data_IF_051597554473
#
_entry.id   IF_051597554473
#
_cell.length_a   1.000
_cell.length_b   1.000
_cell.length_c   1.000
_cell.angle_alpha   90.00
_cell.angle_beta   90.00
_cell.angle_gamma   90.00
#
_symmetry.space_group_name_H-M   'P 1'
#
loop_
_entity.id
_entity.type
_entity.pdbx_description
1 polymer ?
#
# COMPACT_ATOMS: atom_id res chain seq x y z
N UNK A 1 -27.79 8.77 54.55
CA UNK A 1 -26.62 9.16 53.89
C UNK A 1 -26.36 10.80 54.96
N UNK A 2 -25.51 10.97 56.03
CA UNK A 2 -25.05 11.90 56.84
C UNK A 2 -24.27 13.02 55.65
N UNK A 3 -24.62 14.17 55.59
CA UNK A 3 -23.79 15.24 54.65
C UNK A 3 -22.09 15.25 54.50
N UNK A 4 -21.49 14.58 55.80
CA UNK A 4 -20.41 14.13 55.57
C UNK A 4 -20.05 12.86 54.48
N UNK A 5 -20.74 12.10 54.28
CA UNK A 5 -20.36 10.92 53.94
C UNK A 5 -20.70 11.36 52.41
N UNK A 6 -21.49 11.90 51.98
CA UNK A 6 -21.67 12.58 50.71
C UNK A 6 -20.35 13.27 50.04
N UNK A 7 -20.03 14.75 51.05
CA UNK A 7 -18.63 14.84 50.31
C UNK A 7 -17.66 14.33 50.27
N UNK A 8 -17.68 13.26 51.33
CA UNK A 8 -16.14 12.05 51.04
C UNK A 8 -16.59 11.41 49.63
N UNK A 9 -17.28 10.92 49.49
CA UNK A 9 -18.17 10.26 48.44
C UNK A 9 -17.42 11.32 46.82
N UNK A 10 -18.35 12.43 46.85
CA UNK A 10 -17.87 13.41 46.14
C UNK A 10 -16.37 13.90 45.44
N UNK A 11 -15.38 14.00 46.81
CA UNK A 11 -14.79 14.43 46.84
C UNK A 11 -13.27 12.97 46.22
N UNK A 12 -13.71 11.99 46.60
CA UNK A 12 -13.30 9.99 45.91
C UNK A 12 -13.49 10.20 44.31
N UNK A 13 -14.96 9.97 44.36
CA UNK A 13 -15.27 10.49 42.74
C UNK A 13 -14.50 11.45 41.51
N UNK A 14 -14.02 12.63 42.24
CA UNK A 14 -13.48 13.69 41.33
C UNK A 14 -12.15 13.00 41.28
N UNK A 15 -11.58 13.13 42.50
CA UNK A 15 -9.87 12.63 42.64
C UNK A 15 -9.97 11.18 41.47
N UNK A 16 -10.90 10.20 41.49
CA UNK A 16 -11.20 9.18 40.75
C UNK A 16 -11.24 9.19 39.24
N UNK A 17 -11.98 10.57 39.08
CA UNK A 17 -12.32 10.82 37.66
C UNK A 17 -10.64 11.92 37.00
N UNK A 18 -9.97 12.29 38.12
CA UNK A 18 -8.54 12.90 37.23
C UNK A 18 -8.05 11.74 37.01
N UNK A 19 -7.63 10.97 38.04
CA UNK A 19 -6.81 9.56 38.09
C UNK A 19 -6.92 8.57 36.88
N UNK A 20 -8.22 9.15 36.38
CA UNK A 20 -8.44 8.09 34.96
C UNK A 20 -8.35 8.81 34.04
N UNK A 21 -8.50 10.29 33.82
CA UNK A 21 -8.40 11.00 33.01
C UNK A 21 -6.58 10.94 32.24
N UNK A 22 -5.94 11.41 33.40
CA UNK A 22 -4.35 11.26 34.01
C UNK A 22 -4.15 9.84 33.27
N UNK A 23 -4.35 9.17 33.12
CA UNK A 23 -4.19 7.48 32.96
C UNK A 23 -4.50 7.77 31.71
N UNK A 24 -5.75 7.96 30.99
CA UNK A 24 -6.41 7.69 29.49
C UNK A 24 -5.31 9.17 28.51
N UNK A 25 -4.93 10.13 29.03
CA UNK A 25 -4.35 11.02 28.79
C UNK A 25 -2.91 10.41 28.42
N UNK A 26 -2.12 9.31 29.73
CA UNK A 26 -1.06 8.86 29.47
C UNK A 26 -0.72 7.56 28.42
N UNK A 27 -1.64 7.02 28.71
CA UNK A 27 -2.01 6.06 27.37
C UNK A 27 -1.88 6.18 26.27
N UNK A 28 -2.94 7.54 25.96
CA UNK A 28 -2.79 7.66 24.98
C UNK A 28 -1.40 8.60 24.17
N UNK A 29 -0.87 9.06 25.00
CA UNK A 29 0.45 9.78 24.62
C UNK A 29 1.44 8.29 24.46
N UNK A 30 1.33 7.19 25.25
CA UNK A 30 2.76 6.54 25.08
C UNK A 30 1.47 5.06 24.55
N UNK A 31 0.95 5.10 23.38
CA UNK A 31 1.01 3.74 22.46
C UNK A 31 1.35 2.45 23.19
N UNK A 32 1.02 1.23 23.88
CA UNK A 32 1.83 0.02 23.68
C UNK A 32 1.66 -0.09 21.94
N UNK A 33 3.03 -0.89 21.80
CA UNK A 33 3.22 -1.08 20.51
C UNK A 33 2.46 -2.47 20.41
N UNK A 34 1.44 -2.85 19.41
CA UNK A 34 1.01 -4.25 19.42
C UNK A 34 1.95 -5.61 18.65
N UNK A 35 3.13 -5.13 18.31
CA UNK A 35 4.01 -5.96 17.32
C UNK A 35 5.68 -5.56 17.99
N UNK A 36 6.70 -6.51 17.68
CA UNK A 36 7.80 -6.45 17.25
C UNK A 36 8.23 -6.44 16.30
N UNK A 37 9.33 -5.60 15.52
CA UNK A 37 10.04 -6.20 14.26
C UNK A 37 11.72 -6.03 14.56
N UNK A 38 11.97 -7.48 14.15
CA UNK A 38 13.31 -7.86 14.18
C UNK A 38 13.88 -7.95 13.07
N UNK A 39 15.21 -7.27 13.19
CA UNK A 39 15.91 -7.01 12.04
C UNK A 39 17.12 -8.12 11.96
N UNK A 40 17.07 -8.87 10.87
CA UNK A 40 18.44 -9.79 10.28
C UNK A 40 19.52 -10.08 9.19
N UNK A 41 20.39 -10.41 9.10
CA UNK A 41 21.14 -10.64 8.59
C UNK A 41 20.45 -11.27 7.06
N UNK A 42 20.23 -11.45 5.91
CA UNK A 42 19.95 -11.68 4.83
C UNK A 42 20.52 -13.18 4.51
N UNK A 43 19.73 -13.83 4.74
CA UNK A 43 19.92 -15.64 4.87
C UNK A 43 20.19 -15.89 3.46
N UNK A 44 21.14 -17.03 3.18
CA UNK A 44 21.59 -17.25 1.84
C UNK A 44 20.77 -17.56 1.15
N UNK A 45 19.48 -18.24 1.28
CA UNK A 45 18.14 -18.15 0.27
C UNK A 45 17.54 -17.24 0.04
N UNK A 46 17.10 -16.03 1.24
CA UNK A 46 16.79 -14.43 0.75
C UNK A 46 17.32 -13.62 -0.47
N UNK A 47 18.66 -14.09 -0.02
CA UNK A 47 19.79 -13.31 -0.79
C UNK A 47 19.67 -13.85 -2.49
N UNK A 48 19.38 -15.00 -3.11
CA UNK A 48 19.05 -15.12 -4.44
C UNK A 48 17.74 -14.64 -4.70
N UNK A 49 16.99 -14.69 -3.76
CA UNK A 49 15.17 -13.79 -4.40
C UNK A 49 15.93 -12.47 -5.16
N UNK A 50 17.01 -11.50 -4.22
CA UNK A 50 16.93 -10.28 -4.42
C UNK A 50 18.15 -9.83 -5.27
N UNK A 51 19.14 -10.79 -5.94
CA UNK A 51 19.73 -10.41 -7.04
C UNK A 51 19.84 -9.77 -7.70
N UNK A 52 18.57 -9.94 -8.35
CA UNK A 52 18.36 -9.20 -9.43
C UNK A 52 18.05 -7.16 -9.52
N UNK A 53 17.72 -7.27 -8.33
CA UNK A 53 18.34 -5.55 -7.77
C UNK A 53 19.35 -4.96 -7.62
N UNK A 54 20.39 -5.83 -7.56
CA UNK A 54 21.54 -5.58 -8.03
C UNK A 54 22.69 -4.77 -6.69
N UNK A 55 21.74 -4.84 -5.93
CA UNK A 55 22.37 -3.96 -4.11
C UNK A 55 23.55 -4.98 -3.83
N UNK A 56 24.53 -4.31 -3.09
CA UNK A 56 25.10 -5.46 -1.98
C UNK A 56 24.82 -5.79 -1.06
N UNK A 57 24.84 -7.16 -0.70
CA UNK A 57 24.37 -7.57 0.67
C UNK A 57 24.49 -6.51 2.02
N UNK A 58 25.80 -5.95 2.07
CA UNK A 58 25.76 -4.55 3.32
C UNK A 58 24.67 -4.21 3.24
N UNK A 59 23.74 -3.82 1.92
CA UNK A 59 22.78 -3.01 2.09
C UNK A 59 21.31 -3.79 2.50
N UNK A 60 21.24 -4.84 2.60
CA UNK A 60 19.79 -5.50 2.41
C UNK A 60 19.94 -6.40 3.90
N UNK A 61 18.46 -6.61 4.48
CA UNK A 61 18.44 -6.89 5.49
C UNK A 61 16.88 -7.81 5.69
N UNK A 62 16.72 -8.86 6.22
CA UNK A 62 15.28 -9.55 6.63
C UNK A 62 15.09 -8.31 7.84
N UNK A 63 13.56 -8.42 7.58
CA UNK A 63 12.66 -7.75 8.57
C UNK A 63 11.61 -8.58 9.13
N UNK A 64 11.25 -9.44 10.16
CA UNK A 64 10.25 -9.96 10.45
C UNK A 64 9.47 -9.21 11.99
N UNK A 65 8.04 -9.56 11.59
CA UNK A 65 7.38 -8.62 12.27
C UNK A 65 6.64 -9.41 13.36
N UNK A 66 6.83 -9.67 14.42
CA UNK A 66 5.89 -10.55 15.94
C UNK A 66 4.65 -9.85 16.46
N UNK A 67 3.32 -10.01 16.53
CA UNK A 67 2.41 -9.95 16.88
C UNK A 67 3.06 -10.13 18.75
N UNK A 68 2.52 -9.08 19.77
CA UNK A 68 2.96 -9.28 20.89
C UNK A 68 2.52 -10.75 21.39
N UNK A 69 3.09 -11.23 22.39
CA UNK A 69 2.88 -12.54 22.33
C UNK A 69 2.95 -13.67 21.46
N UNK A 70 3.05 -13.63 20.26
CA UNK A 70 2.68 -14.37 19.50
C UNK A 70 4.46 -15.63 18.96
N UNK A 71 4.78 -16.35 18.37
CA UNK A 71 5.86 -16.58 18.37
C UNK A 71 6.12 -16.96 16.37
N UNK A 72 5.57 -16.40 15.90
CA UNK A 72 5.58 -16.64 14.51
C UNK A 72 5.24 -15.08 13.50
N UNK A 73 5.73 -14.85 13.00
CA UNK A 73 5.63 -13.69 12.55
C UNK A 73 4.85 -13.64 11.88
N UNK A 74 4.09 -12.34 11.65
CA UNK A 74 2.72 -12.21 11.13
C UNK A 74 2.89 -11.76 9.77
N UNK A 75 3.96 -10.72 9.58
CA UNK A 75 4.33 -10.36 8.10
C UNK A 75 6.12 -10.49 8.13
N UNK A 76 6.83 -10.99 7.00
CA UNK A 76 8.49 -10.69 7.20
C UNK A 76 8.23 -10.15 5.70
N UNK A 77 9.89 -9.59 5.96
CA UNK A 77 10.15 -9.12 4.23
C UNK A 77 12.05 -8.82 4.11
N UNK A 78 11.84 -8.31 2.89
CA UNK A 78 13.16 -8.11 2.84
C UNK A 78 13.54 -6.01 2.48
N UNK A 79 14.51 -5.61 3.72
CA UNK A 79 14.32 -4.23 3.32
C UNK A 79 15.82 -3.84 2.28
N UNK A 80 16.23 -2.36 1.59
CA UNK A 80 17.16 -2.03 1.88
C UNK A 80 17.31 -0.83 2.68
N UNK A 81 18.53 -0.61 2.89
CA UNK A 81 18.91 0.28 3.11
C UNK A 81 19.56 1.59 2.37
N UNK A 82 19.54 3.07 1.94
CA UNK A 82 19.63 3.62 0.88
C UNK A 82 20.85 4.58 1.79
N UNK A 83 21.48 5.42 1.20
CA UNK A 83 22.88 5.95 1.25
C UNK A 83 22.68 7.32 2.58
N UNK A 84 21.09 7.51 2.68
CA UNK A 84 20.92 8.32 3.74
C UNK A 84 20.20 7.44 5.05
N UNK A 85 20.54 6.50 5.14
CA UNK A 85 19.97 4.78 6.04
C UNK A 85 18.30 5.38 6.22
N UNK A 86 18.14 5.29 4.95
CA UNK A 86 16.21 4.89 5.05
C UNK A 86 16.21 3.24 4.40
N UNK A 87 14.86 3.13 4.74
CA UNK A 87 14.32 2.13 4.80
C UNK A 87 13.49 1.59 3.69
N UNK A 88 13.98 0.82 2.50
CA UNK A 88 12.91 0.70 1.39
C UNK A 88 12.67 -0.70 1.33
N UNK A 89 11.07 -1.46 2.07
CA UNK A 89 10.64 -2.37 1.88
C UNK A 89 10.91 -2.99 -0.10
N UNK A 90 11.44 -4.36 -0.55
CA UNK A 90 11.63 -4.47 -1.24
C UNK A 90 10.88 -5.86 -1.63
N UNK A 91 10.57 -6.59 -0.60
CA UNK A 91 9.82 -7.29 -0.66
C UNK A 91 9.07 -7.85 0.80
N UNK A 92 7.66 -7.91 1.00
CA UNK A 92 6.88 -7.86 2.00
C UNK A 92 5.89 -9.17 1.82
N UNK A 93 5.74 -10.22 2.88
CA UNK A 93 5.11 -11.17 3.14
C UNK A 93 4.19 -10.91 4.25
N UNK A 94 2.77 -11.33 3.78
CA UNK A 94 2.23 -11.13 5.14
C UNK A 94 1.58 -12.55 5.22
N UNK A 95 1.28 -13.06 6.57
CA UNK A 95 1.01 -14.32 7.15
C UNK A 95 -0.42 -13.95 8.41
N UNK A 96 -1.24 -12.72 7.90
CA UNK A 96 -2.27 -12.23 7.98
C UNK A 96 -3.03 -12.07 6.70
N UNK A 97 -4.77 -12.65 7.05
CA UNK A 97 -5.75 -11.89 6.35
C UNK A 97 -6.00 -10.48 5.83
N UNK A 98 -4.88 -9.69 6.32
CA UNK A 98 -5.59 -7.92 6.08
C UNK A 98 -5.03 -7.77 4.89
N UNK A 99 -5.89 -7.25 3.98
CA UNK A 99 -5.73 -6.62 2.80
C UNK A 99 -4.54 -5.73 2.51
N UNK A 100 -4.58 -4.48 3.37
CA UNK A 100 -3.36 -3.98 3.46
C UNK A 100 -2.19 -4.04 3.25
N UNK A 101 -1.66 -5.48 3.81
CA UNK A 101 -0.26 -5.74 3.24
C UNK A 101 0.03 -6.49 2.25
N UNK A 102 -1.24 -6.86 1.43
CA UNK A 102 -0.61 -7.45 0.16
C UNK A 102 0.24 -6.98 -0.74
N UNK A 103 1.40 -7.49 -0.87
CA UNK A 103 2.50 -7.79 -2.03
C UNK A 103 2.86 -9.11 -2.02
N UNK A 104 2.05 -9.52 -3.41
CA UNK A 104 2.31 -10.97 -3.72
C UNK A 104 2.99 -11.00 -4.68
N UNK A 105 3.82 -9.85 -4.54
CA UNK A 105 4.89 -9.62 -5.73
C UNK A 105 5.93 -10.51 -5.40
N UNK A 106 6.97 -11.35 -6.06
CA UNK A 106 7.95 -11.92 -6.05
C UNK A 106 8.79 -10.91 -5.92
N UNK A 107 10.02 -11.02 -5.48
CA UNK A 107 11.32 -9.76 -5.49
C UNK A 107 11.66 -9.89 -6.94
N UNK A 108 11.60 -11.37 -7.52
CA UNK A 108 12.27 -11.25 -8.40
C UNK A 108 10.89 -10.67 -9.84
N UNK A 109 10.01 -10.26 -9.48
CA UNK A 109 8.79 -9.61 -10.17
C UNK A 109 8.72 -8.26 -9.97
N UNK A 110 9.61 -7.99 -8.75
CA UNK A 110 9.55 -6.29 -8.72
C UNK A 110 10.76 -6.01 -9.35
N UNK A 111 12.01 -6.44 -9.41
CA UNK A 111 13.23 -6.34 -9.83
C UNK A 111 13.28 -6.35 -11.48
N UNK A 112 12.46 -7.16 -11.88
CA UNK A 112 11.61 -7.01 -13.76
C UNK A 112 11.03 -5.57 -13.90
N UNK A 113 10.48 -5.55 -12.99
CA UNK A 113 9.35 -3.99 -13.12
C UNK A 113 10.65 -2.85 -12.75
N UNK A 114 11.37 -2.83 -11.78
CA UNK A 114 12.62 -1.69 -11.62
C UNK A 114 13.27 -1.68 -13.05
N UNK A 115 13.76 -2.74 -13.27
CA UNK A 115 14.77 -3.14 -14.70
C UNK A 115 14.24 -2.42 -15.70
N UNK A 116 13.01 -2.93 -16.15
CA UNK A 116 12.02 -2.10 -17.27
C UNK A 116 12.04 -0.62 -17.00
N UNK A 117 11.52 0.14 -15.86
CA UNK A 117 11.42 1.31 -15.24
C UNK A 117 12.83 1.86 -16.02
N UNK A 118 14.03 1.37 -14.98
CA UNK A 118 15.04 2.02 -15.95
C UNK A 118 15.58 1.90 -17.14
N UNK A 119 14.80 0.92 -17.80
CA UNK A 119 15.54 0.85 -19.45
C UNK A 119 14.27 1.62 -20.22
N UNK A 120 13.00 1.64 -19.94
CA UNK A 120 11.96 2.41 -20.66
C UNK A 120 11.50 3.53 -20.05
N UNK A 121 11.89 4.37 -19.07
CA UNK A 121 11.33 5.22 -18.43
C UNK A 121 12.49 6.40 -18.76
N UNK A 122 12.57 7.49 -19.58
CA UNK A 122 13.60 8.61 -19.43
C UNK A 122 14.17 9.50 -17.80
N UNK A 123 15.58 9.49 -18.31
CA UNK A 123 15.76 10.07 -16.96
C UNK A 123 15.80 11.24 -16.54
N UNK A 124 15.08 11.89 -17.40
CA UNK A 124 14.09 13.08 -16.69
C UNK A 124 12.94 13.11 -16.68
N UNK A 125 12.46 11.85 -16.59
CA UNK A 125 10.97 11.87 -15.98
C UNK A 125 10.89 11.35 -14.85
N UNK A 126 9.23 11.86 -13.96
CA UNK A 126 8.94 11.53 -12.90
C UNK A 126 8.44 10.34 -13.07
N UNK A 127 8.19 9.00 -12.16
CA UNK A 127 7.25 8.10 -11.74
C UNK A 127 6.36 8.47 -10.54
N UNK A 128 5.58 8.42 -11.20
CA UNK A 128 4.29 8.69 -9.65
C UNK A 128 4.20 7.45 -8.94
N UNK A 129 4.36 7.03 -7.31
CA UNK A 129 4.26 5.63 -7.39
C UNK A 129 4.10 5.63 -5.81
N UNK A 130 3.29 4.78 -5.16
CA UNK A 130 3.47 4.31 -3.75
C UNK A 130 4.69 4.39 -2.94
N UNK A 131 4.75 4.77 -2.01
CA UNK A 131 5.73 5.34 -1.18
C UNK A 131 6.72 4.04 -1.25
N UNK A 132 6.35 3.11 -0.94
CA UNK A 132 7.68 1.97 -0.70
C UNK A 132 8.13 1.52 -2.89
N UNK A 133 7.10 1.68 -3.77
CA UNK A 133 7.54 1.69 -4.60
C UNK A 133 8.65 3.27 -5.23
N UNK A 134 8.38 4.33 -4.65
CA UNK A 134 8.85 5.38 -5.22
C UNK A 134 10.11 5.44 -4.49
N UNK A 135 10.44 4.63 -3.21
CA UNK A 135 12.01 4.61 -2.83
C UNK A 135 12.74 3.33 -3.29
N UNK A 136 11.99 2.20 -3.81
CA UNK A 136 12.34 1.16 -4.51
C UNK A 136 13.09 1.70 -6.48
N UNK A 137 12.50 2.75 -6.57
CA UNK A 137 12.56 3.04 -8.41
C UNK A 137 13.42 3.75 -8.42
N UNK A 138 14.01 4.80 -6.71
CA UNK A 138 15.14 5.61 -6.66
C UNK A 138 16.49 4.90 -6.40
N UNK A 139 16.09 3.69 -5.56
CA UNK A 139 17.29 2.99 -5.19
C UNK A 139 17.55 1.93 -6.21
N UNK A 140 17.06 1.47 -7.07
CA UNK A 140 17.44 0.58 -8.15
C UNK A 140 17.28 0.89 -9.10
N UNK A 141 16.08 1.54 -9.84
CA UNK A 141 15.75 2.24 -11.14
C UNK A 141 17.04 3.07 -11.67
N UNK A 142 16.88 4.33 -10.87
CA UNK A 142 17.67 5.43 -10.34
C UNK A 142 16.77 6.43 -11.68
N UNK A 143 15.71 6.09 -11.00
CA UNK A 143 14.75 7.70 -11.89
C UNK A 143 13.91 8.39 -10.65
N UNK A 144 13.78 9.22 -11.07
CA UNK A 144 13.06 10.54 -9.66
C UNK A 144 11.72 9.63 -9.78
N UNK A 145 11.32 9.45 -8.13
CA UNK A 145 10.12 9.09 -7.59
C UNK A 145 9.57 10.21 -6.55
N UNK A 146 8.97 10.74 -6.69
CA UNK A 146 9.06 12.46 -5.17
C UNK A 146 8.17 11.79 -4.54
N UNK A 147 7.60 10.93 -4.02
CA UNK A 147 6.28 10.33 -3.48
C UNK A 147 6.86 9.37 -2.37
N UNK A 148 6.98 10.55 -1.24
CA UNK A 148 7.58 9.82 -0.10
C UNK A 148 7.20 10.01 1.17
N UNK A 149 5.69 10.83 1.38
CA UNK A 149 5.36 11.33 2.69
C UNK A 149 5.27 10.71 3.80
N UNK A 150 5.25 11.01 4.74
CA UNK A 150 5.25 10.28 6.00
C UNK A 150 3.89 10.06 6.49
N UNK A 151 2.49 10.28 6.04
CA UNK A 151 1.35 9.72 5.84
C UNK A 151 1.18 8.56 5.66
N UNK A 152 2.07 8.38 3.78
CA UNK A 152 1.61 6.86 2.98
C UNK A 152 1.90 5.67 4.03
N UNK A 153 3.25 6.08 4.59
CA UNK A 153 4.30 5.06 5.11
C UNK A 153 3.63 4.01 6.43
N UNK A 154 2.56 4.68 6.85
CA UNK A 154 1.71 3.61 8.22
C UNK A 154 0.77 3.25 7.53
N UNK A 155 0.63 2.78 6.01
CA UNK A 155 -0.30 1.87 5.94
C UNK A 155 -0.09 0.93 5.09
N UNK A 156 1.24 0.59 5.67
CA UNK A 156 1.77 -1.01 6.06
C UNK A 156 1.47 -2.02 7.30
N UNK A 157 0.29 -0.94 8.12
CA UNK A 157 0.12 -1.92 9.34
C UNK A 157 -1.11 -2.28 9.22
N UNK A 158 -2.19 -3.58 9.74
CA UNK A 158 -2.93 -4.00 9.85
C UNK A 158 -4.18 -2.30 10.70
N UNK A 159 -5.08 -2.78 10.06
CA UNK A 159 -6.11 -1.46 10.85
C UNK A 159 -6.06 -1.15 12.16
N UNK A 160 -6.22 -2.71 12.90
CA UNK A 160 -5.81 -2.98 14.00
C UNK A 160 -5.17 -2.27 14.91
N UNK A 161 -4.05 -2.31 14.62
CA UNK A 161 -2.47 -1.34 14.72
C UNK A 161 -2.45 -0.26 14.55
N UNK A 162 -3.54 0.51 13.68
CA UNK A 162 -3.39 2.11 13.33
C UNK A 162 -2.80 2.73 14.49
N UNK A 163 -3.18 2.83 15.76
CA UNK A 163 -2.77 3.49 16.43
C UNK A 163 -1.05 3.52 16.96
N UNK A 164 -0.39 2.95 16.28
CA UNK A 164 0.61 2.13 16.42
C UNK A 164 1.78 3.41 14.82
N UNK A 165 0.76 3.88 14.20
CA UNK A 165 1.46 4.09 12.67
C UNK A 165 2.03 5.18 12.72
N UNK A 166 2.18 6.03 14.32
CA UNK A 166 3.52 7.13 14.74
C UNK A 166 5.17 6.23 14.42
N UNK A 167 5.05 5.33 15.25
CA UNK A 167 5.95 4.62 15.27
C UNK A 167 6.42 3.48 14.26
N UNK A 168 5.74 3.06 13.39
CA UNK A 168 6.40 2.47 12.05
C UNK A 168 6.37 3.62 10.83
N UNK A 169 6.13 4.83 10.96
CA UNK A 169 6.64 5.87 9.83
C UNK A 169 8.07 6.09 10.31
N UNK A 170 8.16 6.07 11.81
CA UNK A 170 9.19 6.54 12.02
C UNK A 170 10.57 5.40 11.70
N UNK A 171 10.16 3.86 11.56
CA UNK A 171 10.30 2.83 11.82
C UNK A 171 11.34 3.25 10.01
N UNK A 172 10.53 3.56 9.53
CA UNK A 172 10.79 3.56 7.79
C UNK A 172 11.87 4.84 7.33
N UNK A 173 12.11 5.14 8.55
CA UNK A 173 12.87 7.08 8.61
C UNK A 173 12.37 8.25 7.87
N UNK A 174 12.86 9.58 7.76
CA UNK A 174 12.62 10.40 6.87
C UNK A 174 12.16 10.06 5.71
N UNK A 175 11.11 10.64 5.12
CA UNK A 175 10.72 10.66 3.62
C UNK A 175 11.59 12.13 3.20
N UNK A 176 12.19 11.73 1.44
CA UNK A 176 12.48 12.83 0.61
C UNK A 176 12.06 13.89 0.93
N UNK A 177 12.21 15.63 0.65
CA UNK A 177 11.95 16.53 1.12
C UNK A 177 10.91 16.58 -0.28
N UNK A 178 9.60 16.85 0.07
CA UNK A 178 8.59 16.72 -1.25
C UNK A 178 8.45 18.37 -1.56
N UNK A 179 8.26 18.56 -2.65
CA UNK A 179 8.29 20.00 -3.01
C UNK A 179 7.06 20.90 -2.84
N UNK A 180 6.16 19.92 -2.24
CA UNK A 180 4.39 20.63 -2.00
C UNK A 180 4.49 19.44 -0.38
N UNK A 181 4.09 20.67 0.58
CA UNK A 181 3.07 19.49 1.48
C UNK A 181 1.79 18.95 0.78
N UNK A 182 1.38 18.20 1.53
CA UNK A 182 0.13 16.83 0.53
C UNK A 182 0.78 16.53 -0.45
N UNK A 183 1.54 16.18 -1.40
CA UNK A 183 2.02 15.24 -2.37
C UNK A 183 1.32 14.10 -2.15
N UNK A 184 1.36 13.51 -1.70
CA UNK A 184 0.64 12.14 -1.32
C UNK A 184 -0.93 11.90 -1.44
N UNK A 185 -1.44 13.08 -0.81
CA UNK A 185 -3.22 13.11 -0.57
C UNK A 185 -3.58 13.81 -2.02
N UNK A 186 -2.65 14.50 -3.09
CA UNK A 186 -3.20 15.03 -4.43
C UNK A 186 -2.99 13.72 -4.95
N UNK A 187 -1.87 13.02 -5.04
CA UNK A 187 -1.70 11.73 -5.76
C UNK A 187 -2.93 10.30 -5.58
N UNK A 188 -3.59 10.48 -4.45
CA UNK A 188 -4.45 9.80 -3.76
C UNK A 188 -5.58 9.84 -4.65
N UNK A 189 -6.13 11.27 -4.77
CA UNK A 189 -7.24 12.16 -4.56
C UNK A 189 -7.71 12.24 -6.62
N UNK A 190 -6.16 12.05 -7.11
CA UNK A 190 -6.15 12.24 -8.51
C UNK A 190 -6.82 10.77 -9.34
N UNK A 191 -5.82 9.51 -8.41
CA UNK A 191 -6.39 8.00 -8.37
C UNK A 191 -7.54 7.93 -8.41
N UNK A 192 -8.22 8.51 -7.33
CA UNK A 192 -9.94 8.18 -7.17
C UNK A 192 -10.91 9.09 -8.09
N UNK A 193 -10.09 10.01 -9.07
CA UNK A 193 -11.37 11.12 -9.42
C UNK A 193 -11.91 9.99 -10.65
N UNK A 194 -12.92 10.47 -10.89
CA UNK A 194 -13.58 9.79 -12.18
C UNK A 194 -13.16 10.42 -13.60
N UNK A 195 -13.01 11.91 -13.78
CA UNK A 195 -12.37 12.22 -14.53
C UNK A 195 -11.09 12.52 -14.94
N UNK A 196 -10.68 11.84 -16.48
CA UNK A 196 -9.24 11.06 -16.26
C UNK A 196 -8.64 12.64 -16.81
N UNK A 197 -9.55 13.57 -17.18
CA UNK A 197 -8.65 14.90 -17.77
C UNK A 197 -8.22 15.70 -16.55
N UNK A 198 -8.94 15.97 -15.60
CA UNK A 198 -8.72 16.30 -14.35
C UNK A 198 -7.45 15.45 -13.28
N UNK A 199 -7.96 13.90 -13.39
CA UNK A 199 -6.82 13.59 -12.86
C UNK A 199 -5.07 13.46 -13.29
N UNK A 200 -5.37 13.21 -14.65
CA UNK A 200 -4.34 13.68 -15.63
C UNK A 200 -3.50 14.80 -15.21
N UNK A 201 -4.12 16.09 -15.08
CA UNK A 201 -3.50 16.90 -15.08
C UNK A 201 -3.25 17.46 -13.25
N UNK A 202 -3.55 16.90 -12.57
CA UNK A 202 -3.23 17.12 -11.38
C UNK A 202 -2.21 16.05 -11.27
N UNK A 203 -1.79 14.96 -12.21
CA UNK A 203 -0.56 14.04 -12.03
C UNK A 203 0.29 14.76 -12.68
N UNK A 204 0.13 15.69 -13.31
CA UNK A 204 0.95 16.58 -14.50
C UNK A 204 1.39 17.26 -13.40
N UNK A 205 0.77 18.10 -13.07
CA UNK A 205 1.20 19.08 -11.63
C UNK A 205 2.10 18.60 -10.83
N UNK A 206 2.12 17.28 -10.47
CA UNK A 206 2.91 16.36 -9.21
C UNK A 206 4.20 16.02 -9.77
N UNK A 207 4.03 15.70 -11.28
CA UNK A 207 5.45 16.01 -11.69
C UNK A 207 6.04 16.98 -12.45
N UNK A 208 5.85 18.34 -11.58
CA UNK A 208 6.64 19.56 -11.97
C UNK A 208 6.73 19.91 -13.32
N UNK A 209 5.94 19.35 -14.29
CA UNK A 209 6.05 19.69 -15.87
C UNK A 209 7.06 18.77 -16.78
N UNK A 210 7.09 17.82 -15.52
CA UNK A 210 8.04 16.67 -16.35
C UNK A 210 7.45 15.54 -17.18
N UNK A 211 8.27 15.12 -17.76
CA UNK A 211 7.19 13.80 -18.76
C UNK A 211 7.09 12.84 -17.37
N UNK A 212 6.07 12.28 -17.14
CA UNK A 212 5.51 11.80 -15.93
C UNK A 212 4.61 10.21 -16.38
N UNK A 213 5.02 9.41 -15.39
CA UNK A 213 4.66 7.88 -15.61
C UNK A 213 3.78 7.89 -13.68
N UNK A 214 3.31 6.94 -14.41
CA UNK A 214 2.21 6.57 -13.12
C UNK A 214 2.44 4.63 -12.93
N UNK A 215 3.02 4.85 -11.72
CA UNK A 215 3.41 2.93 -11.76
C UNK A 215 2.38 2.64 -10.54
N UNK A 216 1.21 1.54 -10.91
CA UNK A 216 0.42 1.19 -10.24
C UNK A 216 0.38 -0.45 -10.18
N UNK A 217 -0.33 -1.18 -8.83
CA UNK A 217 -0.84 -2.36 -8.49
C UNK A 217 -1.64 -2.87 -8.19
N UNK A 218 -2.41 -3.75 -8.48
CA UNK A 218 -3.51 -4.48 -7.69
C UNK A 218 -3.90 -4.34 -5.91
N UNK A 219 -2.81 -4.19 -5.01
CA UNK A 219 -2.50 -4.47 -3.92
C UNK A 219 -2.77 -2.72 -3.75
N UNK A 220 -2.63 -1.06 -4.51
CA UNK A 220 -2.51 0.06 -4.45
C UNK A 220 -4.35 0.35 -4.27
N UNK A 221 -4.88 -0.64 -4.92
CA UNK A 221 -6.56 -0.15 -4.42
C UNK A 221 -6.98 -0.35 -3.20
N UNK A 222 -6.68 -1.46 -2.36
CA UNK A 222 -6.40 -1.76 -1.11
C UNK A 222 -6.06 -0.55 -0.39
N UNK A 223 -4.98 -0.05 -0.26
CA UNK A 223 -4.40 1.14 0.45
C UNK A 223 -5.19 2.48 0.36
N UNK A 224 -5.56 2.82 -1.35
CA UNK A 224 -6.23 3.91 -1.84
C UNK A 224 -7.93 3.34 -0.66
N UNK A 225 -8.66 2.32 -1.02
CA UNK A 225 -9.92 2.10 -0.10
C UNK A 225 -9.52 2.37 1.47
N UNK A 226 -8.64 1.97 1.98
CA UNK A 226 -8.22 2.31 3.55
C UNK A 226 -7.76 3.68 3.70
N UNK A 227 -7.31 4.58 2.82
CA UNK A 227 -6.69 5.86 3.12
C UNK A 227 -7.81 6.61 3.09
N UNK A 228 -8.98 6.54 2.00
CA UNK A 228 -10.26 6.86 1.04
C UNK A 228 -11.38 5.79 1.66
N UNK A 229 -11.62 5.35 2.54
CA UNK A 229 -12.98 4.42 2.77
C UNK A 229 -14.08 5.14 2.16
N UNK A 230 -14.31 5.92 2.37
CA UNK A 230 -15.72 6.99 1.39
C UNK A 230 -15.74 6.84 0.39
N UNK A 231 -14.24 6.87 -0.03
CA UNK A 231 -14.02 7.21 -1.94
C UNK A 231 -14.14 5.60 -2.79
N UNK A 232 -13.92 5.06 -2.07
CA UNK A 232 -13.92 3.62 -2.97
C UNK A 232 -13.92 2.66 -1.75
N UNK A 233 -14.33 1.95 -2.16
CA UNK A 233 -14.98 0.10 -1.19
C UNK A 233 -14.71 -0.97 -2.29
N UNK A 234 -13.40 -1.74 -1.81
CA UNK A 234 -12.81 -3.11 -2.07
C UNK A 234 -12.70 -4.50 -1.81
N UNK A 235 -13.59 -5.17 -1.73
CA UNK A 235 -13.42 -6.45 -1.12
C UNK A 235 -13.15 -8.31 -2.11
N UNK A 236 -13.08 -9.06 -1.77
CA UNK A 236 -11.89 -10.02 -2.38
C UNK A 236 -13.41 -11.48 -1.69
N UNK A 237 -12.85 -12.30 -2.73
CA UNK A 237 -13.37 -13.87 -2.66
C UNK A 237 -12.11 -14.86 -3.43
N UNK A 238 -11.46 -15.80 -2.46
CA UNK A 238 -10.73 -17.04 -2.94
C UNK A 238 -11.36 -17.76 -3.21
N UNK A 239 -10.87 -18.55 -3.97
CA UNK A 239 -11.25 -19.71 -4.82
C UNK A 239 -10.14 -20.66 -5.40
N UNK A 240 -10.53 -21.97 -4.50
CA UNK A 240 -9.22 -22.89 -4.64
C UNK A 240 -9.12 -23.52 -6.10
N UNK A 241 -8.83 -22.56 -6.70
CA UNK A 241 -8.28 -23.20 -8.33
C UNK A 241 -7.30 -22.00 -8.41
N UNK A 242 -6.22 -23.13 -9.11
CA UNK A 242 -4.98 -22.42 -9.26
C UNK A 242 -4.92 -21.78 -10.73
N UNK A 243 -4.23 -20.77 -10.86
CA UNK A 243 -4.63 -20.04 -12.24
C UNK A 243 -5.61 -19.74 -12.85
N UNK A 244 -5.46 -18.73 -13.58
CA UNK A 244 -7.08 -17.88 -14.31
C UNK A 244 -7.44 -19.08 -15.74
N UNK A 245 -8.29 -19.46 -15.47
CA UNK A 245 -8.86 -20.22 -16.58
C UNK A 245 -10.78 -19.74 -17.21
N UNK A 246 -10.92 -19.49 -17.90
CA UNK A 246 -11.98 -19.00 -18.24
C UNK A 246 -13.38 -20.00 -17.90
N UNK A 247 -12.94 -20.50 -17.29
CA UNK A 247 -14.20 -21.73 -15.99
C UNK A 247 -13.74 -20.50 -14.94
N UNK A 248 -12.86 -19.92 -14.41
CA UNK A 248 -12.63 -19.57 -13.19
C UNK A 248 -13.62 -18.46 -13.21
N UNK A 249 -12.99 -17.56 -14.20
CA UNK A 249 -13.74 -15.98 -14.81
C UNK A 249 -15.23 -15.97 -14.77
N UNK A 250 -15.80 -17.17 -15.56
CA UNK A 250 -17.46 -17.49 -15.47
C UNK A 250 -17.91 -17.94 -14.20
N UNK A 251 -17.20 -18.67 -12.94
CA UNK A 251 -17.75 -19.14 -11.72
C UNK A 251 -17.36 -17.54 -10.77
N UNK A 252 -16.71 -16.88 -10.94
CA UNK A 252 -16.67 -15.76 -10.14
C UNK A 252 -17.48 -14.44 -10.89
N UNK A 253 -17.95 -14.68 -12.00
CA UNK A 253 -19.00 -13.42 -12.93
C UNK A 253 -20.31 -13.97 -11.80
N UNK A 254 -20.48 -15.13 -12.11
CA UNK A 254 -21.57 -16.09 -11.52
C UNK A 254 -21.60 -16.09 -9.72
N UNK A 255 -20.62 -15.99 -9.12
CA UNK A 255 -20.55 -15.86 -7.89
C UNK A 255 -21.03 -14.73 -7.68
N UNK A 256 -20.66 -13.09 -8.26
CA UNK A 256 -20.72 -11.75 -8.02
C UNK A 256 -22.18 -11.68 -8.17
N UNK A 257 -22.69 -12.05 -9.27
CA UNK A 257 -24.09 -12.24 -9.53
C UNK A 257 -25.05 -12.59 -8.94
N UNK A 258 -25.01 -14.19 -8.17
CA UNK A 258 -25.45 -14.59 -6.63
C UNK A 258 -25.02 -13.55 -5.45
N UNK A 259 -24.56 -12.95 -5.21
CA UNK A 259 -24.09 -11.72 -4.49
C UNK A 259 -25.03 -10.15 -4.52
N UNK A 260 -25.48 -10.51 -5.93
CA UNK A 260 -25.71 -9.03 -6.54
C UNK A 260 -24.76 -8.09 -6.20
N UNK A 261 -23.51 -8.27 -6.79
CA UNK A 261 -22.46 -7.47 -7.01
C UNK A 261 -22.32 -6.60 -8.38
N UNK A 262 -22.35 -5.63 -8.51
CA UNK A 262 -22.29 -4.87 -10.22
C UNK A 262 -20.99 -4.02 -10.38
N UNK A 263 -19.67 -3.97 -9.23
CA UNK A 263 -18.67 -3.36 -9.37
C UNK A 263 -17.89 -4.25 -10.33
N UNK A 264 -16.99 -3.57 -11.20
CA UNK A 264 -15.68 -4.56 -11.54
C UNK A 264 -14.75 -5.02 -11.02
N UNK A 265 -14.21 -6.04 -11.26
CA UNK A 265 -13.66 -7.22 -10.85
C UNK A 265 -11.92 -7.57 -11.58
N UNK A 266 -11.00 -7.60 -10.69
CA UNK A 266 -9.93 -8.43 -11.38
C UNK A 266 -9.33 -9.87 -10.66
N UNK A 267 -8.81 -10.85 -11.24
CA UNK A 267 -8.10 -11.51 -10.85
C UNK A 267 -6.85 -12.09 -10.25
N UNK A 268 -5.92 -12.70 -9.81
CA UNK A 268 -4.52 -12.36 -9.47
C UNK A 268 -5.00 -14.02 -8.50
N UNK A 269 -3.39 -14.53 -9.26
CA UNK A 269 -3.23 -15.92 -8.64
C UNK A 269 -2.33 -15.85 -7.46
N UNK A 270 -2.83 -16.25 -6.16
CA UNK A 270 -2.23 -16.22 -4.88
C UNK A 270 -1.57 -17.35 -4.18
N UNK A 271 -0.49 -17.94 -4.12
CA UNK A 271 -0.18 -19.21 -3.42
C UNK A 271 -0.99 -20.05 -4.25
N UNK A 272 -1.63 -21.30 -3.60
CA UNK A 272 -2.13 -22.74 -4.05
C UNK A 272 -4.17 -22.00 -4.63
N UNK A 273 -4.68 -20.82 -4.29
CA UNK A 273 -5.55 -19.95 -4.95
C UNK A 273 -5.47 -18.82 -6.23
N UNK A 274 -6.72 -18.30 -5.98
CA UNK A 274 -6.87 -17.17 -7.33
C UNK A 274 -8.07 -16.66 -6.31
N UNK A 275 -7.48 -15.29 -6.26
CA UNK A 275 -8.23 -14.36 -5.73
C UNK A 275 -9.06 -13.79 -6.47
N UNK A 276 -10.08 -13.25 -6.53
CA UNK A 276 -10.65 -12.22 -7.09
C UNK A 276 -11.30 -10.97 -6.41
N UNK A 277 -10.38 -9.95 -6.63
CA UNK A 277 -10.94 -8.78 -6.04
C UNK A 277 -12.10 -7.52 -6.82
N UNK A 278 -12.82 -7.41 -6.09
CA UNK A 278 -13.99 -6.49 -7.02
C UNK A 278 -14.73 -5.26 -6.05
N UNK A 279 -14.30 -4.32 -6.52
CA UNK A 279 -15.35 -3.04 -6.15
C UNK A 279 -16.87 -3.43 -5.70
N UNK A 280 -17.62 -3.00 -4.09
CA UNK A 280 -18.87 -3.29 -3.79
C UNK A 280 -19.81 -2.45 -4.30
N UNK A 281 -18.93 -0.85 -5.02
CA UNK A 281 -20.08 0.15 -5.46
C UNK A 281 -19.58 -0.32 -7.32
N UNK A 282 -20.68 0.06 -7.79
CA UNK A 282 -20.82 0.24 -8.78
C UNK A 282 -19.79 1.75 -9.66
N UNK A 283 -20.11 2.69 -8.47
CA UNK A 283 -19.57 4.18 -8.74
C UNK A 283 -17.86 3.81 -9.09
N UNK A 284 -17.28 2.77 -8.17
CA UNK A 284 -16.21 2.68 -7.65
C UNK A 284 -15.29 2.04 -9.30
N UNK A 285 -16.06 1.80 -10.42
CA UNK A 285 -15.64 1.74 -11.68
C UNK A 285 -14.98 2.86 -12.52
N UNK A 286 -15.43 3.79 -12.17
CA UNK A 286 -15.26 5.11 -13.14
C UNK A 286 -14.02 5.71 -12.64
N UNK A 287 -13.32 5.22 -11.66
CA UNK A 287 -12.65 6.08 -10.50
C UNK A 287 -10.91 5.45 -11.57
N UNK A 288 -10.21 6.64 -11.83
CA UNK A 288 -8.91 6.34 -12.47
C UNK A 288 -8.09 4.93 -12.37
N UNK A 289 -8.06 4.60 -10.78
CA UNK A 289 -6.98 3.39 -10.82
C UNK A 289 -8.10 2.03 -11.23
N UNK A 290 -9.00 1.96 -11.33
CA UNK A 290 -9.72 1.17 -12.19
C UNK A 290 -9.36 0.56 -13.26
N UNK A 291 -9.23 1.68 -13.89
CA UNK A 291 -9.25 2.26 -15.41
C UNK A 291 -7.85 1.77 -15.61
N UNK A 292 -6.73 1.87 -14.88
CA UNK A 292 -5.41 2.10 -14.97
C UNK A 292 -5.10 0.40 -14.54
N UNK A 293 -5.93 -0.02 -14.05
CA UNK A 293 -5.74 -1.64 -13.41
C UNK A 293 -6.37 -2.56 -13.91
N UNK A 294 -6.62 -4.41 -14.51
CA UNK A 294 -7.56 -4.82 -15.10
C UNK A 294 -8.29 -4.99 -14.63
N UNK A 295 -8.78 -4.11 -14.33
CA UNK A 295 -10.94 -4.44 -13.77
C UNK A 295 -11.70 -4.40 -14.61
N UNK A 296 -12.32 -5.44 -14.75
CA UNK A 296 -13.34 -5.89 -16.23
C UNK A 296 -14.59 -5.24 -15.24
N UNK A 297 -14.74 -3.83 -16.29
CA UNK A 297 -16.26 -3.67 -15.92
C UNK A 297 -16.64 -4.59 -17.74
N UNK A 298 -18.21 -4.57 -17.95
CA UNK A 298 -18.60 -4.86 -19.26
C UNK A 298 -17.83 -4.08 -20.16
N UNK A 299 -17.41 -3.01 -20.48
CA UNK A 299 -16.84 -2.21 -21.37
C UNK A 299 -16.14 -1.05 -20.94
N UNK A 300 -14.95 -1.18 -20.34
CA UNK A 300 -14.30 -0.19 -19.63
C UNK A 300 -14.01 1.53 -20.72
N UNK A 301 -14.42 2.30 -20.39
CA UNK A 301 -13.55 3.70 -21.20
C UNK A 301 -12.36 3.52 -21.73
N UNK A 302 -12.22 3.61 -22.60
CA UNK A 302 -10.41 3.40 -23.06
C UNK A 302 -9.65 4.86 -22.19
N UNK A 303 -8.75 4.41 -21.65
CA UNK A 303 -7.83 5.73 -21.57
C UNK A 303 -7.57 6.58 -22.86
N UNK A 304 -7.53 8.20 -22.77
CA UNK A 304 -6.64 8.71 -23.52
C UNK A 304 -5.90 9.45 -23.52
N UNK A 305 -5.41 9.86 -21.91
CA UNK A 305 -4.53 10.34 -21.93
C UNK A 305 -3.36 9.79 -20.71
N UNK A 306 -3.55 8.32 -21.47
CA UNK A 306 -2.30 7.06 -20.80
C UNK A 306 -2.38 6.83 -21.92
N UNK A 307 -1.01 6.15 -22.02
CA UNK A 307 -0.25 5.16 -22.74
C UNK A 307 0.45 3.52 -22.12
N UNK A 308 -0.21 2.62 -22.05
CA UNK A 308 0.94 1.47 -21.29
C UNK A 308 2.20 1.80 -22.12
N UNK A 309 3.00 1.76 -21.41
CA UNK A 309 4.49 1.94 -20.85
C UNK A 309 4.69 0.16 -21.17
N UNK A 310 4.46 -0.37 -19.98
CA UNK A 310 4.89 -1.62 -19.49
C UNK A 310 4.12 -2.41 -18.78
N UNK A 311 3.94 -3.90 -18.77
CA UNK A 311 3.39 -4.53 -17.77
C UNK A 311 3.64 -5.36 -17.54
N UNK A 312 3.73 -6.28 -16.47
CA UNK A 312 4.26 -7.56 -15.57
C UNK A 312 3.58 -7.90 -14.46
N UNK A 313 2.91 -9.35 -14.72
CA UNK A 313 2.09 -9.76 -13.87
C UNK A 313 0.86 -8.99 -13.14
N UNK A 314 1.48 -8.05 -11.48
CA UNK A 314 0.14 -7.44 -10.47
C UNK A 314 0.74 -5.86 -11.17
N UNK A 315 1.46 -5.62 -11.96
CA UNK A 315 1.77 -4.48 -12.37
C UNK A 315 2.18 -3.63 -13.33
N UNK A 316 1.41 -2.14 -13.26
CA UNK A 316 1.30 -1.64 -14.88
C UNK A 316 1.94 -0.39 -14.87
N UNK A 317 3.03 0.37 -15.52
CA UNK A 317 3.45 1.77 -15.27
C UNK A 317 2.68 2.12 -16.48
N UNK A 318 2.13 2.95 -16.10
CA UNK A 318 1.62 4.23 -17.38
C UNK A 318 2.51 5.37 -17.97
N UNK A 319 2.38 6.29 -19.10
CA UNK A 319 2.80 7.30 -19.56
C UNK A 319 1.88 8.36 -19.68
N UNK A 320 1.77 9.00 -19.38
CA UNK A 320 0.80 10.64 -19.02
C UNK A 320 1.05 10.48 -20.76
N UNK A 321 0.02 11.14 -21.50
CA UNK A 321 0.59 11.81 -22.81
C UNK A 321 -0.14 12.84 -22.55
N UNK A 322 0.69 13.94 -23.36
CA UNK A 322 0.61 15.17 -23.51
C UNK A 322 -0.73 16.08 -23.49
#
# INVERSE_FOLDING_TARGET
MTPRIRLIVGVALIVFGFALLGWAIYAGLNPTIPFEAQLAALSAEAAKDVEGFGLGADRLQQIEIFAKDERRPVADGIIARDDAGRLTPLLWRNEVTESIFFSDASASDLAKVLAAIREHVPRDAVVLAWWDLSRAIRLVAAREAPLDDAEARGLLLPAAWSAAGSIERARWGAGVPTSSANSFTRFIDALLDADEARASEALKKLAGGKPAYVAVRISDVWRLAAARPQKLSIAHKDFAATGVSHGLIKSAQQWMRGQRIEGGFAVEPIGGATRLHYFTRKSDDDRLIARLLPFSTSLPAPLTRFSLAYQHKGWWIWRLDE
#
